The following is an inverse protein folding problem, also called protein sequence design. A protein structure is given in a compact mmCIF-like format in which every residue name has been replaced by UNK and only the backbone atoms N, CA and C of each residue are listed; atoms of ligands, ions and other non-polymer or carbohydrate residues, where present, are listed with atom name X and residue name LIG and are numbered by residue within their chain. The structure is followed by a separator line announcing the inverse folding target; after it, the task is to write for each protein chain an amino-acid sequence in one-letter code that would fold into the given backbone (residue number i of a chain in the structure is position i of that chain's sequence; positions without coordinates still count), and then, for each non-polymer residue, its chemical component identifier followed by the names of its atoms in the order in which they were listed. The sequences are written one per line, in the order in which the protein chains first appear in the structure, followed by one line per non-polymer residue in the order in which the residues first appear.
data_IF_388363278588
#
_entry.id   IF_388363278588
#
_cell.length_a   1.000
_cell.length_b   1.000
_cell.length_c   1.000
_cell.angle_alpha   90.00
_cell.angle_beta   90.00
_cell.angle_gamma   90.00
#
_symmetry.space_group_name_H-M   'P 1'
#
loop_
_entity.id
_entity.type
_entity.pdbx_description
1 polymer ?
#
# COMPACT_ATOMS: atom_id res chain seq x y z
N UNK A 1 9.95 5.56 44.79
CA UNK A 1 10.17 4.89 43.72
C UNK A 1 9.94 3.98 42.83
N UNK A 2 10.06 4.13 41.57
CA UNK A 2 9.78 3.26 40.41
C UNK A 2 8.23 4.62 39.57
N UNK A 3 8.47 4.63 38.46
CA UNK A 3 9.28 4.00 37.46
C UNK A 3 8.41 4.29 35.98
N UNK A 4 8.87 5.78 35.40
CA UNK A 4 8.24 6.27 34.20
C UNK A 4 8.40 5.15 32.87
N UNK A 5 7.88 4.25 32.94
CA UNK A 5 7.86 3.67 31.37
C UNK A 5 7.25 4.39 30.84
N UNK A 6 8.15 4.83 30.01
CA UNK A 6 7.79 5.55 28.35
C UNK A 6 7.98 4.35 27.75
N UNK A 7 7.21 3.73 27.01
CA UNK A 7 7.19 2.93 25.71
C UNK A 7 5.65 2.48 25.04
N UNK A 8 5.12 3.85 24.52
CA UNK A 8 4.09 3.22 23.42
C UNK A 8 3.34 4.65 22.80
N UNK A 9 4.98 5.48 22.13
CA UNK A 9 4.99 6.08 20.79
C UNK A 9 5.22 5.74 19.52
N UNK A 10 4.81 4.38 19.29
CA UNK A 10 5.30 4.06 17.93
C UNK A 10 4.14 3.36 17.05
N UNK A 11 2.70 3.66 17.79
CA UNK A 11 1.06 2.96 17.17
C UNK A 11 0.71 4.08 16.34
N UNK A 12 0.82 5.67 16.40
CA UNK A 12 -0.22 6.93 16.07
C UNK A 12 0.54 6.92 14.88
N UNK A 13 1.33 6.33 14.00
CA UNK A 13 2.04 7.07 12.76
C UNK A 13 1.62 5.70 11.82
N UNK A 14 1.03 4.87 11.81
CA UNK A 14 0.83 3.35 11.02
C UNK A 14 0.64 4.14 9.37
N UNK A 15 0.77 3.77 8.73
CA UNK A 15 1.13 4.54 7.08
C UNK A 15 -0.48 4.21 6.79
N UNK A 16 -1.53 5.16 6.46
CA UNK A 16 -2.72 4.97 5.94
C UNK A 16 -2.67 4.81 4.78
N UNK A 17 -3.89 3.78 4.72
CA UNK A 17 -4.44 3.23 2.77
C UNK A 17 -6.02 3.83 3.01
N UNK A 18 -6.28 5.07 2.49
CA UNK A 18 -7.48 5.60 2.00
C UNK A 18 -8.07 5.67 1.02
N UNK A 19 -9.14 5.17 0.98
CA UNK A 19 -9.29 5.36 -0.66
C UNK A 19 -11.12 6.63 -0.12
N UNK A 20 -11.31 7.61 -1.09
CA UNK A 20 -12.18 8.24 -1.22
C UNK A 20 -12.75 8.15 -2.96
N UNK A 21 -13.85 9.00 -3.32
CA UNK A 21 -14.07 8.78 -3.96
C UNK A 21 -13.44 9.55 -5.29
N UNK A 22 -12.52 10.70 -4.90
CA UNK A 22 -11.45 11.01 -6.05
C UNK A 22 -10.19 10.66 -6.00
N UNK A 23 -9.47 9.72 -5.03
CA UNK A 23 -8.41 9.50 -4.92
C UNK A 23 -7.84 8.66 -3.63
N UNK A 24 -6.67 7.83 -3.82
CA UNK A 24 -6.47 6.94 -3.25
C UNK A 24 -5.00 7.43 -2.55
N UNK A 25 -4.72 7.53 -0.91
CA UNK A 25 -4.05 7.98 0.06
C UNK A 25 -3.14 6.95 0.28
N UNK A 26 -1.94 6.41 0.31
CA UNK A 26 -0.63 5.37 0.35
C UNK A 26 -0.06 6.07 1.17
N UNK A 27 -0.08 5.79 3.06
CA UNK A 27 0.86 7.08 3.53
C UNK A 27 1.14 8.39 3.34
N UNK A 28 2.13 8.68 2.50
CA UNK A 28 2.53 10.35 2.38
C UNK A 28 2.33 10.25 0.72
N UNK A 29 2.15 9.53 0.26
CA UNK A 29 1.60 9.42 -1.27
C UNK A 29 0.30 9.43 -1.54
N UNK A 30 -0.45 10.03 -2.75
CA UNK A 30 -1.75 10.32 -3.08
C UNK A 30 -1.77 10.04 -5.06
N UNK A 31 -2.96 9.07 -4.95
CA UNK A 31 -3.17 9.05 -6.56
C UNK A 31 -4.79 9.96 -6.73
N UNK A 32 -4.45 10.20 -7.83
CA UNK A 32 -6.33 10.48 -8.06
C UNK A 32 -6.95 9.55 -9.07
N UNK A 33 -7.95 9.02 -8.54
CA UNK A 33 -8.88 7.56 -8.86
C UNK A 33 -8.77 8.01 -10.16
N UNK A 34 -8.74 8.49 -11.22
CA UNK A 34 -8.56 8.85 -12.55
C UNK A 34 -7.53 8.33 -12.88
N UNK A 35 -6.16 8.35 -11.95
CA UNK A 35 -4.75 7.35 -12.38
C UNK A 35 -5.06 5.90 -12.34
N UNK A 36 -5.93 5.48 -11.97
CA UNK A 36 -5.93 4.17 -12.07
C UNK A 36 -6.66 3.60 -12.87
N UNK A 37 -5.45 2.57 -13.20
CA UNK A 37 -6.23 1.36 -14.39
C UNK A 37 -6.60 0.18 -14.19
N UNK A 38 -6.81 -0.19 -12.56
CA UNK A 38 -6.57 -1.46 -12.25
C UNK A 38 -6.14 -1.84 -10.96
N UNK A 39 -6.85 -2.68 -10.13
CA UNK A 39 -6.68 -3.37 -9.17
C UNK A 39 -7.01 -4.70 -8.79
N UNK A 40 -5.44 -5.17 -8.43
CA UNK A 40 -5.89 -6.96 -8.35
C UNK A 40 -4.91 -6.74 -7.06
N UNK A 41 -5.92 -8.43 -6.08
CA UNK A 41 -5.36 -8.62 -5.09
C UNK A 41 -4.29 -9.20 -5.02
N UNK A 42 -2.94 -9.58 -4.46
CA UNK A 42 -1.98 -10.48 -4.06
C UNK A 42 -1.92 -11.36 -2.72
N UNK A 43 -1.58 -12.47 -2.98
CA UNK A 43 -1.92 -13.60 -2.40
C UNK A 43 -0.42 -13.32 -1.97
N UNK A 44 0.03 -14.24 -0.50
CA UNK A 44 1.55 -14.64 0.35
C UNK A 44 2.56 -14.53 -0.92
N UNK A 45 1.70 -15.42 -1.63
CA UNK A 45 2.96 -16.03 -2.76
C UNK A 45 3.13 -14.52 -3.60
N UNK A 46 2.35 -14.03 -4.57
CA UNK A 46 2.64 -12.75 -5.22
C UNK A 46 2.87 -11.52 -4.29
N UNK A 47 2.90 -11.34 -3.26
CA UNK A 47 3.39 -10.50 -2.77
C UNK A 47 4.90 -10.67 -2.31
N UNK A 48 5.17 -11.68 -2.14
CA UNK A 48 6.35 -12.02 -2.09
C UNK A 48 7.39 -12.14 -3.31
N UNK A 49 6.70 -12.68 -4.76
CA UNK A 49 7.42 -12.12 -5.95
C UNK A 49 7.90 -10.79 -5.88
N UNK A 50 7.01 -9.80 -6.03
CA UNK A 50 7.24 -8.30 -6.00
C UNK A 50 7.61 -7.36 -5.08
N UNK A 51 8.51 -8.20 -4.06
CA UNK A 51 8.89 -7.62 -2.69
C UNK A 51 10.55 -8.54 -3.24
N UNK A 52 10.62 -8.98 -3.91
CA UNK A 52 11.96 -9.78 -4.39
C UNK A 52 12.88 -9.33 -5.16
N UNK A 53 13.83 -9.96 -5.75
CA UNK A 53 15.43 -9.27 -5.88
C UNK A 53 15.06 -9.11 -7.53
N UNK A 54 13.68 -9.56 -8.59
CA UNK A 54 12.86 -9.11 -9.72
C UNK A 54 12.27 -8.47 -9.73
N UNK A 55 12.01 -7.70 -8.55
CA UNK A 55 10.59 -6.41 -8.13
C UNK A 55 10.71 -5.45 -9.56
N UNK A 56 10.09 -5.05 -10.27
CA UNK A 56 10.22 -3.77 -10.89
C UNK A 56 10.44 -2.67 -9.63
N UNK A 57 11.57 -1.99 -10.19
CA UNK A 57 12.30 -0.95 -9.67
C UNK A 57 11.31 0.46 -9.55
N UNK A 58 10.81 0.38 -10.47
CA UNK A 58 9.67 1.61 -10.51
C UNK A 58 8.25 1.87 -9.62
N UNK A 59 7.88 0.04 -9.23
CA UNK A 59 7.19 -0.16 -8.36
C UNK A 59 7.60 0.23 -7.04
N UNK A 60 6.02 1.81 -6.86
CA UNK A 60 5.99 1.92 -5.50
C UNK A 60 5.87 1.57 -4.65
N UNK A 61 5.93 1.03 -3.05
CA UNK A 61 5.88 0.25 -2.35
C UNK A 61 5.58 0.29 -0.89
N UNK A 62 4.12 0.46 -0.38
CA UNK A 62 3.74 0.47 0.96
C UNK A 62 3.81 -0.66 1.57
N UNK A 63 4.90 -1.11 2.19
CA UNK A 63 5.04 -1.56 3.48
C UNK A 63 4.65 -1.67 4.73
N UNK A 64 3.92 -2.45 5.63
CA UNK A 64 3.94 -2.33 7.06
C UNK A 64 3.93 -3.72 7.40
N UNK A 65 5.94 -3.33 8.20
CA UNK A 65 6.11 -4.73 8.36
C UNK A 65 5.72 -5.57 9.24
N UNK A 66 4.65 -5.30 10.12
CA UNK A 66 4.30 -6.33 11.12
C UNK A 66 2.60 -6.48 10.85
N UNK A 67 2.22 -5.97 10.02
CA UNK A 67 0.80 -6.02 9.71
C UNK A 67 -0.22 -6.65 8.66
N UNK A 68 1.00 -7.38 7.79
CA UNK A 68 -0.12 -7.93 6.26
C UNK A 68 0.99 -8.36 5.73
N UNK A 69 0.59 -9.73 5.57
CA UNK A 69 1.03 -10.89 4.53
C UNK A 69 0.71 -10.82 2.76
N UNK A 70 -0.42 -10.11 2.78
CA UNK A 70 -1.14 -10.13 1.60
C UNK A 70 -0.94 -8.31 1.16
N UNK A 71 -1.26 -8.09 -0.11
CA UNK A 71 -0.99 -6.89 -0.91
C UNK A 71 -2.26 -6.78 -1.85
N UNK A 72 -2.38 -5.18 -2.55
CA UNK A 72 -2.77 -4.99 -3.69
C UNK A 72 -1.94 -4.40 -4.65
N UNK A 73 -1.61 -5.01 -5.63
CA UNK A 73 -1.08 -4.32 -7.02
C UNK A 73 -2.30 -3.38 -7.89
N UNK A 74 -1.64 -2.03 -7.63
CA UNK A 74 -2.71 -1.06 -8.82
C UNK A 74 -1.30 -0.28 -9.59
N UNK A 75 -2.09 -0.47 -10.72
CA UNK A 75 -1.49 -0.24 -12.06
C UNK A 75 -2.26 1.02 -12.75
N UNK A 76 -1.42 2.22 -12.84
CA UNK A 76 -1.14 3.80 -13.29
C UNK A 76 -1.57 3.85 -14.77
N UNK A 77 -2.78 4.37 -14.81
CA UNK A 77 -2.48 4.86 -16.32
C UNK A 77 -2.67 6.34 -16.37
N UNK A 78 -1.09 6.86 -15.75
CA UNK A 78 -0.75 8.72 -15.60
C UNK A 78 0.82 7.69 -15.97
N UNK A 79 1.16 8.67 -17.35
CA UNK A 79 2.62 8.78 -17.88
C UNK A 79 3.67 9.79 -16.99
N UNK A 80 2.63 10.33 -16.45
CA UNK A 80 3.82 11.56 -15.81
C UNK A 80 3.72 11.26 -14.01
N UNK A 81 3.38 10.17 -13.66
CA UNK A 81 3.95 8.99 -12.58
C UNK A 81 4.82 8.46 -12.79
N UNK A 82 6.28 8.23 -11.88
CA UNK A 82 7.40 7.57 -12.43
C UNK A 82 7.10 6.27 -12.23
N UNK A 83 5.53 5.53 -11.27
CA UNK A 83 5.40 4.20 -11.00
C UNK A 83 4.57 3.74 -11.60
N UNK A 84 4.85 3.09 -12.80
CA UNK A 84 3.62 2.18 -13.46
C UNK A 84 2.89 1.70 -12.59
N UNK A 85 3.42 1.34 -11.50
CA UNK A 85 2.09 0.45 -10.21
C UNK A 85 2.81 0.69 -8.87
N UNK A 86 1.87 0.46 -8.21
CA UNK A 86 1.56 0.31 -7.10
C UNK A 86 1.74 -1.25 -5.91
N UNK A 87 2.13 -0.88 -4.90
CA UNK A 87 2.28 -2.45 -4.38
C UNK A 87 1.74 -2.11 -2.86
N UNK A 88 1.03 -2.12 -2.03
CA UNK A 88 -0.14 -1.67 -1.16
C UNK A 88 -0.68 -2.98 0.03
N UNK A 89 0.70 -3.16 0.90
CA UNK A 89 0.37 -4.25 2.00
C UNK A 89 -1.00 -3.98 2.57
N UNK A 90 -2.07 -4.69 2.97
CA UNK A 90 -3.87 -4.38 3.23
C UNK A 90 -3.97 -6.20 3.87
N UNK A 91 -4.08 -6.18 5.11
CA UNK A 91 -5.12 -7.15 6.16
C UNK A 91 -6.53 -7.63 5.20
N UNK A 92 -7.18 -6.51 4.62
CA UNK A 92 -8.21 -6.77 3.70
C UNK A 92 -8.15 -6.41 2.05
N UNK A 93 -7.27 -7.34 1.56
CA UNK A 93 -7.35 -6.87 -0.10
C UNK A 93 -7.90 -6.87 -0.90
N UNK A 94 -9.28 -8.04 -1.08
CA UNK A 94 -10.67 -7.73 -0.98
C UNK A 94 -10.90 -6.56 -1.08
N UNK A 95 -11.74 -6.21 0.35
CA UNK A 95 -12.29 -4.80 0.53
C UNK A 95 -11.54 -3.35 -0.26
N UNK A 96 -10.07 -3.43 -0.49
CA UNK A 96 -9.35 -2.69 -0.95
C UNK A 96 -9.81 -2.32 -2.23
N UNK A 97 -9.63 -3.75 -3.20
CA UNK A 97 -9.71 -3.62 -4.39
C UNK A 97 -10.98 -3.46 -4.74
N UNK A 98 -12.31 -3.74 -3.79
CA UNK A 98 -13.64 -3.51 -4.38
C UNK A 98 -14.11 -1.84 -4.10
N UNK A 99 -12.79 -0.86 -3.61
CA UNK A 99 -12.93 0.21 -3.02
C UNK A 99 -12.35 1.22 -4.45
N UNK A 100 -11.42 0.62 -5.03
CA UNK A 100 -10.96 0.94 -6.09
C UNK A 100 -11.80 1.00 -7.79
N UNK A 101 -12.61 -0.41 -7.69
CA UNK A 101 -13.38 -0.05 -8.30
C UNK A 101 -14.58 1.34 -8.65
#
# INVERSE_FOLDING_TARGET
GGGFSVSWLLWLTSPVVEVTETALTAGRAQLPRSSIAGAIELDRAGASIHRGPLADARTFVLLRPWRASTAVLVTLDDPADPHPTWILTSKHPDRLVRALQ
#
